data_IF_672307403326
#
_entry.id   IF_672307403326
#
_cell.length_a   1.000
_cell.length_b   1.000
_cell.length_c   1.000
_cell.angle_alpha   90.00
_cell.angle_beta   90.00
_cell.angle_gamma   90.00
#
_symmetry.space_group_name_H-M   'P 1'
#
loop_
_entity.id
_entity.type
_entity.pdbx_description
1 polymer ?
#
# COMPACT_ATOMS: atom_id res chain seq x y z
N UNK A 1 15.00 65.30 27.97
CA UNK A 1 14.85 64.52 28.51
C UNK A 1 13.53 64.00 28.05
N UNK A 2 13.71 62.89 27.98
CA UNK A 2 13.33 61.75 27.59
C UNK A 2 11.74 61.13 27.58
N UNK A 3 11.74 60.53 26.42
CA UNK A 3 10.62 59.66 26.44
C UNK A 3 10.49 59.40 24.76
N UNK A 4 11.04 58.48 24.21
CA UNK A 4 11.18 56.62 24.36
C UNK A 4 9.82 56.40 23.20
N UNK A 5 10.38 55.91 22.13
CA UNK A 5 10.02 55.34 20.72
C UNK A 5 8.84 54.05 21.38
N UNK A 6 7.89 54.11 20.57
CA UNK A 6 7.26 52.62 20.42
C UNK A 6 6.72 52.74 19.37
N UNK A 7 7.77 51.69 18.53
CA UNK A 7 7.86 51.30 17.42
C UNK A 7 8.45 49.83 17.43
N UNK A 8 7.68 48.83 16.81
CA UNK A 8 8.44 47.81 15.45
C UNK A 8 8.90 46.87 16.56
N UNK A 9 8.25 45.36 17.67
CA UNK A 9 8.76 44.25 17.94
C UNK A 9 7.26 43.59 16.86
N UNK A 10 7.44 43.70 15.82
CA UNK A 10 6.59 43.08 15.02
C UNK A 10 7.07 42.49 13.72
N UNK A 11 8.38 41.99 13.84
CA UNK A 11 9.24 42.16 12.97
C UNK A 11 10.03 40.66 12.89
N UNK A 12 9.68 39.36 13.10
CA UNK A 12 10.07 38.30 13.67
C UNK A 12 8.85 37.09 12.63
N UNK A 13 7.94 37.46 12.46
CA UNK A 13 7.12 36.36 11.83
C UNK A 13 7.01 35.95 10.62
N UNK A 14 8.21 36.53 9.56
CA UNK A 14 8.59 36.19 8.12
C UNK A 14 9.73 35.02 8.14
N UNK A 15 9.61 34.28 7.08
CA UNK A 15 9.92 33.02 7.22
C UNK A 15 10.32 31.50 8.25
N UNK A 16 9.13 31.03 8.82
CA UNK A 16 9.23 29.22 9.23
C UNK A 16 7.87 29.02 8.36
N UNK A 17 7.50 29.25 7.25
CA UNK A 17 5.58 28.95 6.73
C UNK A 17 5.71 28.72 5.92
N UNK A 18 6.43 27.87 4.65
CA UNK A 18 6.84 27.63 3.63
C UNK A 18 6.89 26.21 3.32
N UNK A 19 6.81 25.08 4.37
CA UNK A 19 6.51 23.70 4.08
C UNK A 19 4.93 23.41 4.18
N UNK A 20 4.22 22.95 3.11
CA UNK A 20 3.26 22.15 3.14
C UNK A 20 2.79 21.63 4.64
N UNK A 21 1.91 22.07 5.16
CA UNK A 21 1.83 20.95 6.40
C UNK A 21 1.75 19.39 5.64
N UNK A 22 1.78 18.55 6.62
CA UNK A 22 1.32 17.33 6.27
C UNK A 22 0.01 17.09 7.49
N UNK A 23 -1.33 16.91 6.71
CA UNK A 23 -2.38 16.59 7.33
C UNK A 23 -3.12 15.33 7.07
N UNK A 24 -3.70 15.12 8.18
CA UNK A 24 -4.40 13.37 7.96
C UNK A 24 -5.59 13.71 7.99
N UNK A 25 -6.66 13.38 7.50
CA UNK A 25 -7.87 13.64 7.03
C UNK A 25 -8.80 12.57 6.72
N UNK A 26 -9.85 12.01 7.63
CA UNK A 26 -11.00 11.43 7.12
C UNK A 26 -11.18 12.10 5.27
N UNK A 27 -11.33 10.96 4.59
CA UNK A 27 -12.47 11.88 3.15
C UNK A 27 -13.81 12.17 3.38
N UNK A 28 -13.83 12.77 3.13
CA UNK A 28 -15.55 13.71 3.78
C UNK A 28 -16.25 13.61 2.38
N UNK A 29 -15.23 13.78 0.99
CA UNK A 29 -15.89 14.39 0.28
C UNK A 29 -15.76 12.84 -1.22
N UNK A 30 -16.89 12.00 -2.13
CA UNK A 30 -16.52 11.59 -2.75
C UNK A 30 -15.74 11.63 -3.66
N UNK A 31 -14.83 12.91 -3.71
CA UNK A 31 -13.86 12.49 -4.69
C UNK A 31 -12.48 12.50 -3.81
N UNK A 32 -12.72 12.70 -2.84
CA UNK A 32 -11.26 12.67 -1.87
C UNK A 32 -11.38 10.93 -1.91
N UNK A 33 -12.30 10.99 -2.02
CA UNK A 33 -12.43 8.95 -1.54
C UNK A 33 -11.99 8.17 -2.84
N UNK A 34 -12.09 9.25 -3.85
CA UNK A 34 -11.89 8.58 -5.25
C UNK A 34 -10.27 8.85 -5.28
N UNK A 35 -10.37 10.12 -5.16
CA UNK A 35 -8.59 9.97 -4.69
C UNK A 35 -7.91 8.58 -4.20
N UNK A 36 -8.05 9.05 -2.86
CA UNK A 36 -7.49 7.89 -1.95
C UNK A 36 -7.73 6.39 -2.93
N UNK A 37 -8.50 5.99 -3.08
CA UNK A 37 -9.00 4.47 -4.16
C UNK A 37 -8.11 4.50 -4.92
N UNK A 38 -7.80 5.91 -6.05
CA UNK A 38 -6.95 5.54 -6.79
C UNK A 38 -5.31 5.40 -6.31
N UNK A 39 -4.93 6.09 -5.52
CA UNK A 39 -3.85 5.96 -5.27
C UNK A 39 -3.76 4.55 -4.37
N UNK A 40 -4.87 3.55 -3.97
CA UNK A 40 -4.60 2.22 -3.74
C UNK A 40 -4.23 1.44 -4.71
N UNK A 41 -5.50 1.65 -6.15
CA UNK A 41 -5.17 1.13 -7.08
C UNK A 41 -3.80 0.89 -7.90
N UNK A 42 -3.52 1.99 -8.11
CA UNK A 42 -2.23 2.14 -8.04
C UNK A 42 -0.88 1.61 -7.73
N UNK A 43 -1.21 1.40 -6.39
CA UNK A 43 -0.17 0.44 -5.73
C UNK A 43 -0.45 -0.92 -6.08
N UNK A 44 -1.85 -1.37 -6.32
CA UNK A 44 -1.76 -2.91 -6.73
C UNK A 44 -1.38 -2.93 -8.38
N UNK A 45 -1.16 -1.87 -8.73
CA UNK A 45 -0.64 -1.56 -10.48
C UNK A 45 0.91 -2.16 -10.27
N UNK A 46 1.31 -1.28 -9.17
CA UNK A 46 2.77 -1.84 -9.07
C UNK A 46 3.00 -2.90 -8.37
N UNK A 47 2.37 -3.56 -7.95
CA UNK A 47 2.45 -4.86 -7.62
C UNK A 47 2.89 -6.10 -8.40
N UNK A 48 2.37 -5.58 -10.14
CA UNK A 48 2.41 -6.42 -11.33
C UNK A 48 4.16 -6.55 -11.19
N UNK A 49 4.71 -5.00 -11.15
CA UNK A 49 6.52 -4.91 -11.78
C UNK A 49 6.66 -5.65 -10.35
N UNK A 50 6.69 -5.59 -9.31
CA UNK A 50 7.34 -6.84 -8.45
C UNK A 50 7.06 -8.15 -8.79
N UNK A 51 6.11 -8.37 -9.16
CA UNK A 51 5.71 -10.03 -9.96
C UNK A 51 6.58 -10.57 -11.14
N UNK A 52 6.18 -9.36 -12.00
CA UNK A 52 7.26 -9.12 -12.71
C UNK A 52 9.05 -9.88 -12.84
N UNK A 53 9.47 -8.93 -12.09
CA UNK A 53 10.98 -8.92 -11.49
C UNK A 53 11.33 -10.44 -10.99
N UNK A 54 10.03 -10.54 -9.82
CA UNK A 54 10.13 -12.29 -8.71
C UNK A 54 10.20 -13.26 -9.62
N UNK A 55 9.25 -13.44 -11.11
CA UNK A 55 9.18 -14.08 -11.96
C UNK A 55 10.35 -14.22 -12.85
N UNK A 56 10.73 -12.70 -13.19
CA UNK A 56 12.29 -13.11 -13.79
C UNK A 56 13.39 -13.34 -13.48
N UNK A 57 13.10 -12.96 -12.18
CA UNK A 57 14.92 -12.96 -10.89
C UNK A 57 14.68 -14.78 -10.64
N UNK A 58 13.32 -15.39 -10.88
CA UNK A 58 13.32 -16.88 -10.32
C UNK A 58 14.78 -18.21 -10.65
N UNK A 59 15.28 -18.84 -9.88
CA UNK A 59 16.47 -19.48 -10.19
C UNK A 59 15.70 -20.67 -11.54
N UNK A 60 14.84 -20.94 -11.15
CA UNK A 60 13.96 -22.32 -11.71
C UNK A 60 13.91 -21.65 -13.41
N UNK A 61 13.24 -20.41 -13.78
CA UNK A 61 13.02 -19.86 -14.88
C UNK A 61 14.45 -19.28 -15.37
N UNK A 62 15.70 -19.31 -14.83
CA UNK A 62 16.50 -18.49 -15.57
C UNK A 62 17.57 -20.10 -16.10
N UNK A 63 17.37 -21.33 -15.03
CA UNK A 63 18.39 -22.34 -15.51
C UNK A 63 17.42 -22.74 -16.59
N UNK A 64 16.32 -22.90 -16.72
CA UNK A 64 15.61 -23.19 -18.16
C UNK A 64 15.60 -22.46 -19.06
N UNK A 65 15.57 -21.14 -18.79
CA UNK A 65 16.17 -20.57 -20.28
C UNK A 65 17.83 -20.63 -20.64
N UNK A 66 18.83 -20.78 -19.48
CA UNK A 66 19.82 -21.09 -19.78
C UNK A 66 20.22 -22.40 -20.68
N UNK A 67 19.71 -23.45 -19.84
CA UNK A 67 19.12 -25.32 -20.72
C UNK A 67 18.78 -24.55 -22.07
N UNK A 68 17.85 -24.05 -22.59
CA UNK A 68 16.95 -23.61 -23.56
C UNK A 68 18.39 -22.93 -24.71
N UNK A 69 18.36 -21.82 -24.10
CA UNK A 69 20.29 -21.46 -25.14
C UNK A 69 21.21 -22.57 -25.03
N UNK A 70 21.84 -23.33 -24.65
CA UNK A 70 22.25 -23.95 -24.69
C UNK A 70 22.26 -24.98 -25.63
N UNK A 71 20.84 -25.74 -25.71
CA UNK A 71 20.78 -26.66 -26.60
C UNK A 71 20.93 -26.15 -27.60
N UNK A 72 19.61 -24.59 -28.16
CA UNK A 72 20.08 -23.80 -29.24
C UNK A 72 21.11 -23.69 -29.82
N UNK A 73 22.03 -23.45 -29.03
CA UNK A 73 23.52 -23.19 -29.13
C UNK A 73 24.77 -24.47 -29.98
N UNK A 74 24.01 -25.38 -29.08
CA UNK A 74 24.63 -27.03 -29.57
C UNK A 74 24.10 -27.18 -30.89
N UNK A 75 22.55 -26.80 -31.22
CA UNK A 75 22.38 -27.40 -32.27
C UNK A 75 22.74 -26.35 -33.63
N UNK A 76 22.69 -24.92 -33.26
CA UNK A 76 23.06 -24.37 -34.54
C UNK A 76 24.48 -23.53 -34.71
N UNK A 77 25.63 -25.07 -33.74
CA UNK A 77 27.07 -24.26 -33.77
C UNK A 77 27.47 -24.05 -35.12
N UNK A 78 26.95 -24.59 -36.09
CA UNK A 78 27.37 -24.75 -37.12
C UNK A 78 27.58 -23.08 -37.86
N UNK A 79 26.71 -22.12 -37.79
CA UNK A 79 25.95 -20.91 -38.22
C UNK A 79 25.71 -19.88 -36.77
N UNK A 80 27.19 -19.00 -36.40
CA UNK A 80 27.19 -18.14 -35.08
C UNK A 80 25.86 -17.10 -35.86
N UNK A 81 25.43 -16.61 -36.50
CA UNK A 81 24.19 -15.71 -36.94
C UNK A 81 23.02 -16.35 -36.57
N UNK A 82 22.96 -17.63 -37.21
CA UNK A 82 21.61 -18.15 -36.75
C UNK A 82 21.30 -18.66 -35.20
N UNK A 83 22.79 -19.20 -34.09
CA UNK A 83 22.47 -19.56 -33.04
C UNK A 83 22.08 -17.84 -32.21
N UNK A 84 22.88 -16.98 -32.49
CA UNK A 84 22.46 -15.70 -32.21
C UNK A 84 21.33 -15.18 -32.24
N UNK A 85 20.34 -15.12 -33.09
CA UNK A 85 19.11 -14.88 -33.57
C UNK A 85 18.13 -15.91 -32.74
N UNK A 86 18.70 -17.02 -32.76
CA UNK A 86 18.05 -18.29 -32.15
C UNK A 86 17.96 -18.09 -30.46
N UNK A 87 19.07 -17.69 -29.99
CA UNK A 87 19.16 -17.64 -28.75
C UNK A 87 18.48 -15.74 -27.58
N UNK A 88 18.58 -14.75 -28.85
CA UNK A 88 17.91 -13.91 -29.32
C UNK A 88 16.09 -13.94 -28.95
N UNK A 89 15.72 -14.83 -30.25
CA UNK A 89 14.82 -15.38 -30.17
C UNK A 89 14.19 -15.80 -28.56
N UNK A 90 14.45 -16.47 -28.33
CA UNK A 90 13.98 -17.13 -27.35
C UNK A 90 13.77 -16.25 -26.00
N UNK A 91 15.35 -15.68 -25.74
CA UNK A 91 14.68 -14.59 -25.12
C UNK A 91 13.98 -13.66 -24.92
N UNK A 92 13.48 -13.32 -26.27
CA UNK A 92 11.86 -12.17 -26.15
C UNK A 92 11.40 -13.20 -26.19
N UNK A 93 10.80 -14.68 -26.65
CA UNK A 93 9.65 -15.54 -26.00
C UNK A 93 10.09 -15.53 -24.45
N UNK A 94 10.97 -15.67 -23.68
CA UNK A 94 10.48 -16.20 -22.24
C UNK A 94 9.98 -14.39 -21.88
N UNK A 95 10.92 -13.66 -22.04
CA UNK A 95 9.79 -12.32 -21.65
C UNK A 95 8.45 -11.95 -21.74
N UNK A 96 8.16 -12.50 -23.21
CA UNK A 96 6.57 -12.43 -23.48
C UNK A 96 5.75 -13.27 -23.08
N UNK A 97 6.50 -14.46 -22.76
CA UNK A 97 5.70 -15.27 -21.52
C UNK A 97 5.25 -14.70 -20.19
N UNK A 98 6.47 -14.12 -19.55
CA UNK A 98 6.21 -13.65 -18.57
C UNK A 98 5.64 -12.49 -18.35
N UNK A 99 5.14 -11.61 -18.96
CA UNK A 99 4.66 -10.77 -19.43
C UNK A 99 2.90 -11.52 -19.57
N UNK A 100 2.82 -12.57 -20.05
CA UNK A 100 1.40 -12.93 -20.33
C UNK A 100 0.99 -13.49 -19.02
N UNK A 101 1.56 -13.99 -17.87
CA UNK A 101 1.67 -14.74 -16.73
C UNK A 101 1.17 -13.70 -15.99
N UNK A 102 1.84 -12.64 -15.78
CA UNK A 102 1.64 -11.18 -15.63
C UNK A 102 0.44 -10.32 -15.63
N UNK A 103 0.05 -10.62 -16.69
CA UNK A 103 -1.49 -10.05 -17.21
C UNK A 103 -2.52 -10.18 -15.99
N UNK A 104 -2.23 -11.15 -15.81
CA UNK A 104 -3.53 -11.83 -14.51
C UNK A 104 -3.73 -10.81 -13.56
N UNK A 105 -2.43 -10.27 -13.07
CA UNK A 105 -2.83 -9.20 -11.77
C UNK A 105 -3.39 -7.46 -12.60
N UNK A 106 -3.39 -7.45 -13.91
CA UNK A 106 -3.72 -6.43 -14.66
C UNK A 106 -5.19 -6.81 -14.47
N UNK A 107 -5.82 -8.11 -15.21
CA UNK A 107 -7.36 -8.04 -14.97
C UNK A 107 -7.83 -7.98 -13.61
N UNK A 108 -7.00 -7.89 -12.58
CA UNK A 108 -7.39 -8.13 -11.11
C UNK A 108 -7.48 -6.65 -10.39
N UNK A 109 -6.13 -5.95 -11.19
CA UNK A 109 -6.54 -4.09 -10.96
C UNK A 109 -7.64 -3.81 -11.72
N UNK A 110 -8.07 -4.36 -12.98
CA UNK A 110 -8.93 -3.57 -13.82
C UNK A 110 -10.80 -4.26 -13.11
N UNK A 111 -10.46 -5.50 -12.27
CA UNK A 111 -11.82 -5.63 -11.60
C UNK A 111 -12.17 -5.43 -10.11
N UNK A 112 -11.06 -4.23 -9.89
CA UNK A 112 -11.15 -3.46 -8.36
C UNK A 112 -12.01 -2.40 -8.33
N UNK A 113 -13.37 -2.71 -8.23
CA UNK A 113 -14.25 -1.44 -8.05
C UNK A 113 -14.35 -1.36 -6.66
N UNK A 114 -13.97 0.54 -7.20
CA UNK A 114 -13.73 0.88 -5.94
C UNK A 114 -14.88 1.21 -4.85
N UNK A 115 -16.49 1.47 -5.62
CA UNK A 115 -17.37 1.63 -4.82
C UNK A 115 -18.02 0.00 -3.98
N UNK A 116 -17.65 -0.94 -4.94
CA UNK A 116 -17.99 -2.18 -4.26
C UNK A 116 -16.90 -2.88 -2.97
N UNK A 117 -15.91 -1.94 -3.02
CA UNK A 117 -14.73 -2.03 -2.32
C UNK A 117 -14.72 -1.61 -0.89
N UNK A 118 -15.35 -0.46 -0.78
CA UNK A 118 -15.50 0.31 0.22
C UNK A 118 -16.95 -0.05 0.91
N UNK A 119 -18.60 -0.03 -0.14
CA UNK A 119 -19.33 -1.35 0.74
C UNK A 119 -18.91 -2.48 1.47
N UNK A 120 -19.13 -2.07 2.94
CA UNK A 120 -19.64 -3.47 3.48
C UNK A 120 -20.22 -4.04 2.64
N UNK A 121 -19.73 -5.52 2.98
CA UNK A 121 -21.62 -6.66 2.92
C UNK A 121 -22.72 -6.27 4.16
N UNK A 122 -22.43 -6.04 5.09
CA UNK A 122 -23.14 -5.89 6.01
C UNK A 122 -23.74 -3.84 5.66
N UNK A 123 -23.67 -3.40 5.08
CA UNK A 123 -24.25 -1.69 4.45
C UNK A 123 -23.62 -0.76 5.55
N UNK A 124 -22.46 -1.02 5.95
CA UNK A 124 -21.38 0.33 6.90
C UNK A 124 -20.40 0.29 5.71
N UNK A 125 -20.45 1.95 5.40
CA UNK A 125 -19.00 2.54 4.81
C UNK A 125 -17.58 2.30 5.59
N UNK A 126 -16.34 2.22 4.83
CA UNK A 126 -15.18 2.32 5.27
C UNK A 126 -14.78 3.78 5.73
N UNK A 127 -14.22 3.20 6.56
CA UNK A 127 -13.53 4.50 7.27
C UNK A 127 -12.24 4.79 6.23
N UNK A 128 -11.96 5.69 5.53
CA UNK A 128 -11.14 6.60 3.94
C UNK A 128 -10.62 7.46 4.79
N UNK A 129 -9.38 7.55 5.27
CA UNK A 129 -8.33 8.59 5.92
C UNK A 129 -7.49 8.48 4.75
N UNK A 130 -7.11 9.57 4.56
CA UNK A 130 -6.29 10.65 3.20
C UNK A 130 -5.22 11.29 3.93
N UNK A 131 -3.78 10.80 3.59
CA UNK A 131 -2.21 11.42 4.13
C UNK A 131 -2.54 12.58 3.00
N UNK A 132 -2.45 14.17 3.38
CA UNK A 132 -1.78 15.06 2.22
C UNK A 132 -1.09 15.88 2.83
N UNK A 133 0.04 16.31 1.36
CA UNK A 133 1.39 17.44 2.06
C UNK A 133 0.74 18.32 1.28
N UNK A 134 0.02 19.46 1.76
CA UNK A 134 -0.39 20.48 1.24
C UNK A 134 -1.66 20.14 0.07
N UNK A 135 -1.56 20.41 -1.34
CA UNK A 135 -2.83 19.86 -1.72
C UNK A 135 -2.80 18.44 -2.51
N UNK A 136 -1.19 17.99 -2.41
CA UNK A 136 -1.10 16.40 -2.83
C UNK A 136 -1.56 15.51 -1.83
N UNK A 137 -2.57 14.64 -2.20
CA UNK A 137 -2.52 13.18 -1.43
C UNK A 137 -0.80 12.19 -1.79
N UNK A 138 -0.55 11.77 -0.38
CA UNK A 138 0.49 11.06 -0.53
C UNK A 138 0.21 9.95 0.28
N UNK A 139 -0.80 9.15 0.96
CA UNK A 139 -0.71 8.02 1.70
C UNK A 139 -2.34 8.13 1.73
N UNK A 140 -2.79 6.91 1.67
CA UNK A 140 -4.19 6.41 2.21
C UNK A 140 -4.30 5.55 3.04
N UNK A 141 -5.25 4.76 4.03
CA UNK A 141 -5.73 4.14 5.06
C UNK A 141 -6.56 3.72 4.53
N UNK A 142 -7.27 2.24 4.77
CA UNK A 142 -8.60 2.04 4.58
C UNK A 142 -9.39 1.16 5.41
N UNK A 143 -9.98 2.17 6.42
CA UNK A 143 -10.25 0.90 8.12
C UNK A 143 -11.70 0.80 8.06
N UNK A 144 -11.65 -0.73 8.44
CA UNK A 144 -13.22 -1.43 8.46
C UNK A 144 -13.30 -1.30 10.07
N UNK A 145 -14.53 -1.09 10.63
CA UNK A 145 -14.90 -1.17 12.08
C UNK A 145 -16.08 -2.30 12.09
N UNK A 146 -15.64 -3.61 12.41
CA UNK A 146 -16.36 -5.50 12.68
C UNK A 146 -16.82 -4.60 14.04
N UNK A 147 -18.01 -5.35 14.54
CA UNK A 147 -18.58 -5.25 15.37
C UNK A 147 -18.08 -6.62 16.61
N UNK A 148 -18.32 -6.68 17.84
CA UNK A 148 -17.34 -8.19 18.17
C UNK A 148 -18.39 -9.10 17.68
N UNK A 149 -19.44 -9.16 17.68
CA UNK A 149 -20.20 -10.35 17.07
C UNK A 149 -21.36 -10.48 15.72
N UNK A 150 -21.02 -11.35 14.72
CA UNK A 150 -21.53 -10.85 13.28
C UNK A 150 -23.25 -10.93 13.43
N UNK A 151 -23.45 -11.72 14.59
CA UNK A 151 -25.00 -11.96 14.88
C UNK A 151 -26.05 -10.89 15.76
N UNK A 152 -24.98 -9.66 15.85
CA UNK A 152 -26.52 -8.78 16.60
C UNK A 152 -26.24 -7.49 15.53
N UNK A 153 -27.03 -7.54 14.98
CA UNK A 153 -27.09 -6.57 13.74
C UNK A 153 -27.53 -4.86 14.61
N UNK A 154 -27.16 -4.52 15.51
CA UNK A 154 -27.20 -3.54 16.26
C UNK A 154 -25.97 -2.60 16.49
N UNK A 155 -25.94 -1.76 16.01
CA UNK A 155 -25.62 -0.68 16.14
C UNK A 155 -24.48 0.20 17.22
N UNK A 156 -23.86 -0.72 18.15
CA UNK A 156 -22.81 -0.47 18.84
C UNK A 156 -21.38 -1.40 18.35
N UNK A 157 -20.73 -0.51 18.55
CA UNK A 157 -19.02 -0.85 17.86
C UNK A 157 -18.19 -1.06 18.88
N UNK A 158 -18.85 -1.30 20.72
CA UNK A 158 -17.78 -1.28 22.01
C UNK A 158 -17.33 -2.56 21.98
N UNK A 159 -16.91 -3.19 21.98
CA UNK A 159 -15.32 -4.22 21.95
C UNK A 159 -15.55 -4.99 20.76
N UNK A 160 -16.06 -4.00 19.45
CA UNK A 160 -15.49 -4.12 18.23
C UNK A 160 -13.76 -4.80 17.62
N UNK A 161 -13.72 -4.59 16.81
CA UNK A 161 -12.32 -4.74 16.22
C UNK A 161 -11.98 -3.73 14.71
N UNK A 162 -11.31 -3.39 14.62
CA UNK A 162 -10.70 -2.61 13.56
C UNK A 162 -9.65 -3.37 12.39
N UNK A 163 -10.17 -3.59 11.51
CA UNK A 163 -9.54 -4.08 10.01
C UNK A 163 -8.84 -2.98 8.75
N UNK A 164 -8.28 -3.06 9.06
CA UNK A 164 -7.25 -2.39 8.01
C UNK A 164 -7.68 -3.19 6.47
N UNK A 165 -8.05 -2.30 5.84
CA UNK A 165 -8.22 -3.13 4.44
C UNK A 165 -7.56 -2.52 3.33
N UNK A 166 -6.94 -1.27 3.31
CA UNK A 166 -5.78 -1.11 3.08
C UNK A 166 -4.98 0.13 3.34
N UNK A 167 -4.03 0.02 2.83
CA UNK A 167 -2.77 0.85 3.49
C UNK A 167 -1.41 1.06 2.58
N UNK A 168 -1.58 2.43 2.04
CA UNK A 168 -0.22 2.80 0.89
C UNK A 168 -0.07 4.01 0.85
N UNK A 169 1.32 4.18 0.62
CA UNK A 169 1.88 5.31 -0.09
C UNK A 169 2.62 5.83 -0.55
N UNK A 170 2.41 7.22 -1.28
CA UNK A 170 3.06 7.31 -3.08
C UNK A 170 4.57 6.91 -2.91
N UNK A 171 5.40 6.21 -3.65
CA UNK A 171 7.06 5.70 -3.60
C UNK A 171 8.03 6.56 -2.79
N UNK A 172 7.78 7.87 -3.47
CA UNK A 172 8.40 9.21 -3.28
C UNK A 172 8.27 9.30 -1.50
N UNK A 173 7.36 9.24 -0.96
CA UNK A 173 7.30 9.18 0.53
C UNK A 173 7.04 8.19 1.26
N UNK A 174 7.39 6.95 0.74
CA UNK A 174 8.49 5.74 1.82
C UNK A 174 9.55 6.35 2.33
N UNK A 175 9.43 5.67 3.53
CA UNK A 175 10.56 5.91 4.58
C UNK A 175 10.42 6.88 5.23
N UNK A 176 9.53 7.91 5.04
CA UNK A 176 9.16 9.20 5.61
C UNK A 176 8.25 9.34 7.06
N UNK A 177 8.26 7.80 7.79
CA UNK A 177 6.89 8.03 8.90
C UNK A 177 5.89 8.14 8.38
N UNK A 178 5.55 8.78 7.47
CA UNK A 178 3.80 8.98 6.89
C UNK A 178 2.85 7.61 7.34
N UNK A 179 3.54 6.43 6.89
CA UNK A 179 2.95 4.89 6.73
C UNK A 179 2.93 5.03 8.25
N UNK A 180 3.42 4.72 8.72
CA UNK A 180 3.35 4.74 10.41
C UNK A 180 2.21 5.01 11.08
N UNK A 181 2.39 6.51 10.65
CA UNK A 181 1.47 7.80 11.26
C UNK A 181 -0.05 7.43 10.19
N UNK A 182 -0.30 6.43 9.72
CA UNK A 182 -1.44 6.22 9.35
C UNK A 182 -2.33 5.05 9.87
N UNK A 183 -1.02 4.35 10.36
CA UNK A 183 -1.48 3.01 11.42
C UNK A 183 -1.91 3.51 12.98
N UNK A 184 -1.09 4.11 13.49
CA UNK A 184 -1.24 4.70 14.20
C UNK A 184 -3.12 5.56 14.68
N UNK A 185 -3.18 6.33 13.79
CA UNK A 185 -4.45 7.16 12.98
C UNK A 185 -5.43 5.98 13.24
N UNK A 186 -4.91 4.77 12.67
CA UNK A 186 -6.19 3.56 13.25
C UNK A 186 -6.38 2.95 14.06
N UNK A 187 -5.27 2.65 14.85
CA UNK A 187 -5.47 2.81 16.13
C UNK A 187 -6.18 3.76 17.10
N UNK A 188 -5.76 4.93 17.12
CA UNK A 188 -6.69 5.59 17.52
C UNK A 188 -7.85 5.67 17.48
N UNK A 189 -8.40 5.39 15.69
CA UNK A 189 -9.94 5.99 15.39
C UNK A 189 -10.83 4.26 15.70
N UNK A 190 -9.81 3.22 15.55
CA UNK A 190 -10.51 1.96 16.27
C UNK A 190 -11.02 2.20 17.29
N UNK A 191 -9.81 2.64 18.64
CA UNK A 191 -9.75 2.34 19.84
C UNK A 191 -11.16 3.81 20.17
N UNK A 192 -11.12 4.64 19.67
CA UNK A 192 -12.04 5.68 19.95
C UNK A 192 -13.69 5.49 19.62
N UNK A 193 -13.88 4.32 18.21
CA UNK A 193 -15.20 4.15 17.87
C UNK A 193 -15.41 2.69 18.53
N UNK A 194 -14.66 1.79 19.22
CA UNK A 194 -15.06 0.54 19.86
C UNK A 194 -14.06 -0.29 20.82
N UNK A 195 -13.51 1.03 21.86
CA UNK A 195 -12.91 0.91 23.00
C UNK A 195 -11.59 0.67 23.21
N UNK A 196 -11.05 1.42 24.22
CA UNK A 196 -9.46 1.41 24.46
C UNK A 196 -9.03 -0.22 24.33
N UNK A 197 -9.77 -1.44 24.20
CA UNK A 197 -9.12 -2.43 24.07
C UNK A 197 -9.35 -3.37 22.88
N UNK A 198 -10.15 -2.57 22.24
CA UNK A 198 -10.35 -3.08 20.37
C UNK A 198 -9.04 -3.33 19.57
N UNK A 199 -9.11 -4.75 19.28
CA UNK A 199 -8.20 -5.42 18.53
C UNK A 199 -7.82 -4.50 16.68
N UNK A 200 -6.94 -4.23 16.63
CA UNK A 200 -6.86 -3.88 15.14
C UNK A 200 -5.68 -4.63 14.54
N UNK A 201 -5.85 -5.16 13.23
CA UNK A 201 -5.77 -6.15 11.85
C UNK A 201 -5.86 -5.88 10.91
N UNK A 202 -4.73 -6.50 10.27
CA UNK A 202 -5.06 -6.63 9.00
C UNK A 202 -6.01 -7.47 8.28
N UNK A 203 -6.97 -7.11 7.36
CA UNK A 203 -8.10 -7.80 7.03
C UNK A 203 -7.30 -8.79 5.86
N UNK A 204 -8.03 -10.21 6.16
CA UNK A 204 -6.82 -11.40 5.51
C UNK A 204 -7.60 -11.19 3.46
N UNK A 205 -8.05 -10.37 3.10
CA UNK A 205 -8.92 -10.02 2.27
C UNK A 205 -8.65 -8.53 1.77
N UNK A 206 -7.34 -7.79 2.16
CA UNK A 206 -7.30 -6.55 2.00
C UNK A 206 -6.24 -6.85 0.28
N UNK A 207 -6.85 -4.95 0.23
CA UNK A 207 -6.21 -4.89 -1.00
C UNK A 207 -5.02 -5.25 -1.91
N UNK A 208 -4.10 -5.58 -1.30
CA UNK A 208 -2.80 -6.25 -1.57
C UNK A 208 -2.09 -7.64 -1.30
N UNK A 209 -3.82 -8.14 -0.69
CA UNK A 209 -3.04 -10.08 -0.07
C UNK A 209 -3.35 -11.17 -1.23
N UNK A 210 -4.75 -10.56 -2.27
CA UNK A 210 -4.93 -11.43 -3.99
C UNK A 210 -3.04 -11.58 -4.49
N UNK A 211 -2.86 -13.01 -4.39
CA UNK A 211 -1.39 -13.55 -5.03
C UNK A 211 -2.17 -14.53 -5.63
N UNK A 212 -2.28 -14.16 -7.24
CA UNK A 212 -3.18 -15.19 -8.16
C UNK A 212 -1.53 -15.70 -8.54
N UNK A 213 -0.08 -15.66 -8.60
CA UNK A 213 0.86 -16.05 -9.15
C UNK A 213 0.67 -17.27 -7.85
N UNK A 214 1.79 -18.55 -8.43
CA UNK A 214 2.04 -19.44 -7.30
C UNK A 214 3.18 -19.15 -6.67
N UNK A 215 2.76 -20.26 -5.20
CA UNK A 215 3.29 -19.83 -3.91
C UNK A 215 5.06 -19.67 -4.20
N UNK A 216 5.45 -20.32 -5.18
CA UNK A 216 7.31 -20.26 -5.68
C UNK A 216 7.66 -18.32 -5.61
N UNK A 217 6.53 -17.77 -6.30
CA UNK A 217 7.20 -16.63 -7.06
C UNK A 217 6.67 -15.78 -5.67
N UNK A 218 6.05 -16.14 -4.82
CA UNK A 218 5.12 -15.51 -3.46
C UNK A 218 6.18 -14.49 -2.49
N UNK A 219 7.03 -14.94 -2.17
CA UNK A 219 8.36 -14.81 -1.39
C UNK A 219 8.55 -13.13 -1.01
N UNK A 220 8.49 -12.08 -2.29
CA UNK A 220 8.77 -10.50 -2.18
C UNK A 220 7.51 -10.29 -1.35
N UNK A 221 6.05 -10.87 -1.37
CA UNK A 221 4.68 -10.58 -1.38
C UNK A 221 4.78 -10.46 0.24
N UNK A 222 5.05 -11.49 0.71
CA UNK A 222 5.29 -12.23 1.98
C UNK A 222 6.03 -11.83 2.99
N UNK A 223 7.22 -10.90 2.84
CA UNK A 223 8.50 -10.07 3.13
C UNK A 223 7.91 -8.49 3.21
N UNK A 224 7.17 -8.20 1.94
CA UNK A 224 6.51 -6.97 2.28
C UNK A 224 5.05 -6.74 3.53
N UNK A 225 4.62 -8.26 3.38
CA UNK A 225 3.28 -8.32 4.62
C UNK A 225 3.84 -8.52 6.01
N UNK A 226 4.81 -9.04 5.76
CA UNK A 226 5.49 -9.14 7.29
C UNK A 226 5.85 -7.89 7.92
N UNK A 227 6.56 -7.16 6.64
CA UNK A 227 7.20 -5.95 7.24
C UNK A 227 6.02 -4.87 7.28
N UNK A 228 4.61 -4.83 7.01
CA UNK A 228 3.36 -4.18 6.96
C UNK A 228 3.21 -4.72 8.47
N UNK A 229 3.01 -6.56 8.73
CA UNK A 229 2.71 -6.70 10.29
C UNK A 229 3.60 -5.94 11.25
N UNK A 230 4.83 -6.07 11.28
CA UNK A 230 5.76 -5.49 11.89
C UNK A 230 5.59 -3.92 12.17
N UNK A 231 5.09 -3.12 11.19
CA UNK A 231 4.78 -1.80 11.41
C UNK A 231 3.93 -1.58 12.25
N UNK A 232 2.68 -2.15 11.35
CA UNK A 232 1.43 -2.33 12.89
C UNK A 232 1.69 -2.46 14.38
N UNK A 233 2.56 -3.45 14.33
CA UNK A 233 2.77 -4.05 15.75
C UNK A 233 3.83 -3.15 16.49
N UNK A 234 4.27 -2.09 15.50
CA UNK A 234 5.01 -1.21 16.23
C UNK A 234 3.86 0.37 16.46
N UNK A 235 3.04 0.41 15.44
CA UNK A 235 2.13 1.29 16.02
C UNK A 235 1.04 1.13 17.11
N UNK A 236 0.80 -0.14 17.35
CA UNK A 236 0.27 -0.53 18.84
C UNK A 236 1.01 -0.21 20.00
N UNK A 237 2.35 -0.70 19.72
CA UNK A 237 2.96 -0.37 21.30
C UNK A 237 3.18 0.80 21.41
N UNK A 238 3.60 1.79 20.29
CA UNK A 238 3.75 3.69 20.34
C UNK A 238 2.42 3.88 21.12
N UNK A 239 1.36 3.44 20.95
CA UNK A 239 -0.17 3.92 20.98
C UNK A 239 -0.02 3.04 22.92
N UNK A 240 -0.09 2.25 23.15
CA UNK A 240 -0.04 1.57 24.76
C UNK A 240 0.98 2.81 25.28
N UNK A 241 2.04 2.77 24.63
CA UNK A 241 2.89 4.08 25.72
C UNK A 241 2.84 5.29 26.31
N UNK A 242 2.07 5.65 25.39
CA UNK A 242 1.13 7.16 25.67
C UNK A 242 1.60 8.10 24.64
N UNK A 243 2.30 7.80 23.44
CA UNK A 243 3.00 8.52 22.42
C UNK A 243 2.30 8.94 21.46
N UNK A 244 0.86 9.12 21.90
CA UNK A 244 -0.17 9.50 20.47
C UNK A 244 -0.78 10.59 20.44
N UNK A 245 0.03 11.77 21.52
CA UNK A 245 -0.57 12.97 20.95
C UNK A 245 -0.77 14.03 19.70
N UNK A 246 -1.42 13.73 19.03
CA UNK A 246 -1.02 14.39 17.57
C UNK A 246 -1.68 15.92 18.61
N UNK A 247 -0.96 16.86 18.66
CA UNK A 247 -1.02 18.08 18.49
C UNK A 247 -1.02 18.93 17.43
#
# INVERSE_FOLDING_TARGET
>A
MSSSSAAGHGASQTAQDALPPLSFAVAATDDDRRDALCLVADSIAQQRQTASLAVISHPVCLAALALACSLAWRHNARDYGTALTAVSGLAIAYLAAVRLFTSRYVALAEDFKWRAFIAAPDGREDLVVAARFGTELIGTLVLRLQPPDARQHQQSLAGGRGLIRAWTTKLRFRNKGIGADLLRFAVVATRSACGDAAEVAFDPHHANSALPLNHMFNRPFRIRDAKAARALAHALRDCENGEGSFE
#
